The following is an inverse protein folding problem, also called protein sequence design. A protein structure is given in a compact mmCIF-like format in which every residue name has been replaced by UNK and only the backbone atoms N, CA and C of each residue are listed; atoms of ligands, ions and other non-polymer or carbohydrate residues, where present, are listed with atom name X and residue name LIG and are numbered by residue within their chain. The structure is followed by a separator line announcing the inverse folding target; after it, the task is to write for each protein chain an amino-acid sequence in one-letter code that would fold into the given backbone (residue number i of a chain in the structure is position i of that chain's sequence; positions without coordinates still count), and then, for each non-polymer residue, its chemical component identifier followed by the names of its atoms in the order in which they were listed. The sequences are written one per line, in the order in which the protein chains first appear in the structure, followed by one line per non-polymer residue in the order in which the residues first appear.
data_IF_863165121898
#
_entry.id   IF_863165121898
#
_cell.length_a   1.000
_cell.length_b   1.000
_cell.length_c   1.000
_cell.angle_alpha   90.00
_cell.angle_beta   90.00
_cell.angle_gamma   90.00
#
_symmetry.space_group_name_H-M   'P 1'
#
loop_
_entity.id
_entity.type
_entity.pdbx_description
1 polymer ?
#
# COMPACT_ATOMS: atom_id res chain seq x y z
N UNK A 1 3.00 16.71 31.64
CA UNK A 1 2.98 18.14 31.19
C UNK A 1 1.92 19.06 31.89
N UNK A 2 2.14 20.05 31.57
CA UNK A 2 1.19 21.48 32.50
C UNK A 2 -0.55 20.92 31.92
N UNK A 3 -1.79 21.11 33.36
CA UNK A 3 -2.70 21.29 33.00
C UNK A 3 -3.37 21.77 31.69
N UNK A 4 -4.22 20.87 30.68
CA UNK A 4 -4.62 22.10 29.83
C UNK A 4 -5.81 23.03 30.42
N UNK A 5 -5.85 24.03 29.24
CA UNK A 5 -6.52 25.19 29.85
C UNK A 5 -8.14 24.47 29.43
N UNK A 6 -8.96 25.49 30.31
CA UNK A 6 -10.36 24.23 29.62
C UNK A 6 -10.92 25.89 29.17
N UNK A 7 -11.76 25.20 28.07
CA UNK A 7 -13.09 26.08 27.46
C UNK A 7 -13.78 26.68 28.35
N UNK A 8 -14.10 27.83 27.94
CA UNK A 8 -15.77 28.39 29.05
C UNK A 8 -16.31 27.70 29.18
N UNK A 9 -16.90 26.41 27.47
CA UNK A 9 -17.90 25.53 27.67
C UNK A 9 -17.95 24.14 28.55
N UNK A 10 -16.22 23.98 28.36
CA UNK A 10 -16.07 22.82 29.10
C UNK A 10 -15.95 22.63 30.84
N UNK A 11 -15.66 24.49 31.21
CA UNK A 11 -15.95 25.16 32.98
C UNK A 11 -17.31 24.59 33.24
N UNK A 12 -18.03 25.49 32.41
CA UNK A 12 -19.98 24.55 32.02
C UNK A 12 -20.29 23.82 32.25
N UNK A 13 -19.42 22.84 31.55
CA UNK A 13 -19.95 21.43 31.72
C UNK A 13 -19.54 20.61 32.73
N UNK A 14 -18.10 20.93 33.10
CA UNK A 14 -18.09 20.33 34.46
C UNK A 14 -18.65 20.87 36.17
N UNK A 15 -19.01 21.90 35.48
CA UNK A 15 -20.28 22.45 36.83
C UNK A 15 -21.20 21.87 36.86
N UNK A 16 -22.12 21.37 35.74
CA UNK A 16 -23.07 20.00 35.39
C UNK A 16 -22.67 18.94 35.77
N UNK A 17 -21.94 18.88 35.79
CA UNK A 17 -20.99 17.30 35.88
C UNK A 17 -21.18 17.10 37.38
N UNK A 18 -20.58 18.03 38.11
CA UNK A 18 -20.70 17.86 39.25
C UNK A 18 -22.16 17.73 40.39
N UNK A 19 -23.09 18.30 39.60
CA UNK A 19 -24.33 18.09 39.94
C UNK A 19 -25.20 16.83 40.29
N UNK A 20 -24.12 15.83 39.03
CA UNK A 20 -24.71 14.72 38.88
C UNK A 20 -24.58 13.30 39.97
N UNK A 21 -25.45 12.44 40.02
CA UNK A 21 -25.87 11.63 41.54
C UNK A 21 -24.11 10.93 40.84
N UNK A 22 -24.15 10.11 42.13
CA UNK A 22 -22.98 8.90 41.94
C UNK A 22 -24.20 7.53 40.95
N UNK A 23 -23.12 7.05 40.17
CA UNK A 23 -24.52 5.92 39.15
C UNK A 23 -24.60 4.49 40.48
N UNK A 24 -25.60 3.83 40.14
CA UNK A 24 -25.59 2.54 41.25
C UNK A 24 -25.27 2.11 40.71
N UNK A 25 -24.55 1.61 40.27
CA UNK A 25 -23.53 -0.02 39.71
C UNK A 25 -22.06 0.94 39.70
N UNK A 26 -21.06 0.21 39.15
CA UNK A 26 -19.58 0.68 38.38
C UNK A 26 -20.21 0.65 37.33
N UNK A 27 -19.86 1.94 36.43
CA UNK A 27 -20.10 2.53 34.95
C UNK A 27 -18.62 2.25 34.66
N UNK A 28 -18.13 1.97 33.96
CA UNK A 28 -16.93 2.13 33.23
C UNK A 28 -16.35 2.48 31.70
N UNK A 29 -15.93 3.60 31.22
CA UNK A 29 -15.87 4.03 30.08
C UNK A 29 -14.31 3.92 29.54
N UNK A 30 -14.68 3.79 28.22
CA UNK A 30 -13.12 4.15 27.39
C UNK A 30 -13.89 4.85 26.42
N UNK A 31 -12.81 5.82 26.03
CA UNK A 31 -12.99 6.87 24.93
C UNK A 31 -11.90 6.85 24.20
N UNK A 32 -12.87 6.67 23.13
CA UNK A 32 -11.31 6.10 21.79
C UNK A 32 -11.62 6.87 20.54
N UNK A 33 -10.96 7.61 20.09
CA UNK A 33 -10.40 8.07 18.79
C UNK A 33 -9.89 7.53 17.66
N UNK A 34 -10.60 7.19 16.36
CA UNK A 34 -10.36 6.01 15.84
C UNK A 34 -10.90 7.02 14.11
N UNK A 35 -10.05 7.05 12.86
CA UNK A 35 -10.21 7.26 11.81
C UNK A 35 -10.90 5.85 11.23
N UNK A 36 -12.41 6.30 10.51
CA UNK A 36 -12.93 5.65 9.97
C UNK A 36 -12.39 5.37 8.45
N UNK A 37 -12.81 3.80 7.86
CA UNK A 37 -12.37 2.98 6.79
C UNK A 37 -12.98 3.43 5.32
N UNK A 38 -13.40 4.97 5.54
CA UNK A 38 -13.93 5.66 4.23
C UNK A 38 -13.93 6.49 3.65
N UNK A 39 -13.88 7.06 2.93
CA UNK A 39 -13.69 8.71 2.49
C UNK A 39 -14.97 9.61 2.52
N UNK A 40 -14.46 10.76 2.49
CA UNK A 40 -15.48 11.99 3.15
C UNK A 40 -14.93 13.16 2.56
N UNK A 41 -16.11 14.05 2.02
CA UNK A 41 -15.12 15.42 1.64
C UNK A 41 -15.07 16.48 3.24
N UNK A 42 -13.78 16.26 3.54
CA UNK A 42 -13.91 18.01 4.22
C UNK A 42 -14.21 18.61 4.32
N UNK A 43 -14.75 20.13 5.28
CA UNK A 43 -14.78 21.84 4.76
C UNK A 43 -14.18 22.23 3.48
N UNK A 44 -13.17 21.81 2.92
CA UNK A 44 -12.93 22.55 1.76
C UNK A 44 -13.02 21.48 0.77
N UNK A 45 -13.20 20.51 0.80
CA UNK A 45 -13.97 19.65 -0.34
C UNK A 45 -12.79 18.15 -1.18
N UNK A 46 -12.13 18.47 -0.03
CA UNK A 46 -10.69 17.75 0.13
C UNK A 46 -11.14 16.43 0.67
N UNK A 47 -11.13 15.11 -0.24
CA UNK A 47 -11.13 13.72 0.22
C UNK A 47 -10.45 13.44 1.70
N UNK A 48 -11.11 12.94 2.63
CA UNK A 48 -10.20 12.72 3.88
C UNK A 48 -10.71 10.99 4.44
N UNK A 49 -10.00 10.68 5.81
CA UNK A 49 -10.90 9.53 6.34
C UNK A 49 -11.08 10.38 7.41
N UNK A 50 -12.58 10.56 8.06
CA UNK A 50 -12.70 11.26 8.92
C UNK A 50 -12.51 10.67 10.04
N UNK A 51 -12.44 11.31 11.38
CA UNK A 51 -12.08 11.11 12.67
C UNK A 51 -13.59 11.03 13.72
N UNK A 52 -13.32 9.83 14.24
CA UNK A 52 -14.41 10.31 14.97
C UNK A 52 -14.12 9.93 16.56
N UNK A 53 -14.39 10.23 17.84
CA UNK A 53 -14.50 10.13 18.99
C UNK A 53 -15.66 8.97 19.31
N UNK A 54 -15.24 8.00 19.96
CA UNK A 54 -15.90 6.93 20.58
C UNK A 54 -16.37 6.79 22.24
N UNK A 55 -17.34 6.43 22.65
CA UNK A 55 -17.82 6.42 24.14
C UNK A 55 -18.11 4.84 24.00
N UNK A 56 -17.39 3.62 24.49
CA UNK A 56 -17.54 2.17 24.91
C UNK A 56 -17.70 2.34 26.22
N UNK A 57 -19.05 1.11 26.36
CA UNK A 57 -19.13 1.24 27.96
C UNK A 57 -18.11 -0.02 27.95
N UNK A 58 -17.28 -0.08 28.64
CA UNK A 58 -16.56 -1.60 28.98
C UNK A 58 -17.21 -2.55 30.21
N UNK A 59 -18.23 -1.56 31.22
CA UNK A 59 -19.10 -2.29 32.01
C UNK A 59 -20.32 -1.19 32.18
N UNK A 60 -21.47 -2.07 32.51
CA UNK A 60 -21.77 -3.85 32.72
C UNK A 60 -22.28 -4.31 30.73
N UNK A 61 -22.46 -3.26 29.92
CA UNK A 61 -22.35 -4.29 28.26
C UNK A 61 -21.55 -4.40 27.45
N UNK A 62 -20.63 -3.86 27.69
CA UNK A 62 -19.51 -3.62 26.85
C UNK A 62 -20.00 -3.60 24.98
N UNK A 63 -20.44 -1.96 24.94
CA UNK A 63 -20.77 -1.53 24.13
C UNK A 63 -20.51 -0.28 23.48
N UNK A 64 -20.70 -0.01 22.37
CA UNK A 64 -20.63 1.28 22.01
C UNK A 64 -21.38 2.13 21.93
N UNK A 65 -21.80 3.32 22.93
CA UNK A 65 -22.93 3.95 23.25
C UNK A 65 -22.96 5.53 22.99
N UNK A 66 -22.29 5.77 22.36
CA UNK A 66 -22.03 7.08 21.58
C UNK A 66 -20.61 7.64 20.79
N UNK A 67 -21.01 8.07 19.71
CA UNK A 67 -20.07 8.48 18.86
C UNK A 67 -20.16 10.22 17.97
N UNK A 68 -19.17 10.63 18.02
CA UNK A 68 -19.07 11.91 17.19
C UNK A 68 -17.98 12.19 16.15
N UNK A 69 -18.53 12.72 15.04
CA UNK A 69 -17.11 13.01 13.90
C UNK A 69 -16.96 14.37 14.22
N UNK A 70 -15.35 14.39 14.23
CA UNK A 70 -14.95 15.94 14.45
C UNK A 70 -15.04 16.79 13.75
N UNK A 71 -14.23 18.13 14.27
CA UNK A 71 -14.81 18.95 13.00
C UNK A 71 -13.09 20.03 13.07
N UNK A 72 -12.44 20.19 12.42
CA UNK A 72 -12.79 19.49 11.11
C UNK A 72 -12.04 17.79 10.97
N UNK A 73 -13.12 17.28 10.17
CA UNK A 73 -13.13 15.42 10.12
C UNK A 73 -11.68 15.17 9.98
N UNK A 74 -10.98 15.54 9.01
CA UNK A 74 -9.41 15.08 8.66
C UNK A 74 -8.64 15.38 9.63
N UNK A 75 -8.86 16.08 10.78
CA UNK A 75 -7.66 15.93 11.87
C UNK A 75 -8.12 15.50 13.21
N UNK A 76 -7.01 14.57 13.71
CA UNK A 76 -7.23 13.81 14.90
C UNK A 76 -7.95 14.53 15.82
N UNK A 77 -8.60 14.38 17.24
CA UNK A 77 -9.31 15.23 18.53
C UNK A 77 -8.00 15.43 19.40
N UNK A 78 -7.83 16.62 19.24
CA UNK A 78 -7.32 16.79 21.17
C UNK A 78 -7.54 16.47 22.13
N UNK A 79 -7.22 16.38 23.39
CA UNK A 79 -7.45 15.87 24.66
C UNK A 79 -8.72 17.08 25.13
N UNK A 80 -8.71 18.47 24.73
CA UNK A 80 -9.92 18.88 25.01
C UNK A 80 -11.45 18.58 23.79
N UNK A 81 -10.41 17.83 22.96
CA UNK A 81 -12.03 17.67 22.06
C UNK A 81 -12.42 16.63 23.30
N UNK A 82 -12.09 15.33 23.40
CA UNK A 82 -12.28 14.36 23.75
C UNK A 82 -12.54 14.18 25.44
N UNK A 83 -12.05 15.60 26.39
CA UNK A 83 -12.97 16.13 27.42
C UNK A 83 -14.28 16.83 26.90
N UNK A 84 -14.35 17.40 25.85
CA UNK A 84 -15.75 18.08 25.36
C UNK A 84 -16.68 17.12 25.04
N UNK A 85 -16.48 15.99 24.90
CA UNK A 85 -17.48 14.91 24.07
C UNK A 85 -17.60 14.05 25.25
N UNK A 86 -17.24 13.80 26.51
CA UNK A 86 -16.87 12.69 27.43
C UNK A 86 -18.07 13.60 28.48
N UNK A 87 -17.61 15.27 28.78
CA UNK A 87 -18.42 15.74 29.83
C UNK A 87 -20.04 16.03 28.76
N UNK A 88 -20.14 16.55 27.78
CA UNK A 88 -21.15 16.48 27.02
C UNK A 88 -22.02 14.96 27.08
N UNK A 89 -21.40 13.90 26.78
CA UNK A 89 -22.22 12.54 26.85
C UNK A 89 -22.59 12.27 28.80
N UNK A 90 -22.06 12.90 29.60
CA UNK A 90 -21.71 12.28 30.93
C UNK A 90 -23.08 13.59 31.14
N UNK A 91 -23.02 14.35 30.73
CA UNK A 91 -24.53 15.59 31.04
C UNK A 91 -25.82 15.42 30.17
N UNK A 92 -25.62 14.92 28.57
CA UNK A 92 -26.64 14.96 28.09
C UNK A 92 -26.62 13.39 27.49
N UNK A 93 -26.21 12.61 28.05
CA UNK A 93 -26.41 11.40 27.41
C UNK A 93 -27.50 10.51 26.04
N UNK A 94 -27.41 9.90 24.99
CA UNK A 94 -28.35 9.68 24.21
C UNK A 94 -29.52 8.86 24.94
N UNK A 95 -30.21 8.79 24.32
CA UNK A 95 -31.52 8.30 24.68
C UNK A 95 -31.23 6.39 25.03
N UNK A 96 -31.83 6.09 27.01
CA UNK A 96 -31.81 4.93 27.42
C UNK A 96 -30.50 4.61 28.04
N UNK A 97 -29.60 5.81 27.86
CA UNK A 97 -28.66 5.70 29.14
C UNK A 97 -28.47 6.73 30.21
N UNK A 98 -28.01 6.02 30.95
CA UNK A 98 -27.89 6.50 32.68
C UNK A 98 -27.37 8.47 32.90
N UNK A 99 -28.28 8.86 33.07
CA UNK A 99 -27.36 10.55 33.08
C UNK A 99 -26.68 10.09 35.15
N UNK A 100 -25.79 9.59 34.78
CA UNK A 100 -24.66 9.47 35.58
C UNK A 100 -23.08 9.66 35.65
N UNK A 101 -22.48 10.13 36.81
CA UNK A 101 -21.11 10.17 36.80
C UNK A 101 -20.60 8.44 36.52
N UNK A 102 -19.36 8.26 35.31
CA UNK A 102 -18.85 7.24 35.63
C UNK A 102 -18.17 7.09 36.47
N UNK A 103 -17.89 5.56 37.31
CA UNK A 103 -16.90 5.37 38.39
C UNK A 103 -15.23 5.76 37.75
N UNK A 104 -15.33 4.95 36.18
CA UNK A 104 -14.25 4.77 35.41
C UNK A 104 -13.88 5.24 34.19
N UNK A 105 -12.76 5.72 33.56
CA UNK A 105 -12.53 6.51 32.28
C UNK A 105 -11.11 5.89 31.83
N UNK A 106 -11.02 5.79 30.71
CA UNK A 106 -9.80 5.23 30.18
C UNK A 106 -9.67 5.90 29.01
N UNK A 107 -8.29 5.56 28.39
CA UNK A 107 -7.92 6.14 27.41
C UNK A 107 -6.74 4.95 26.97
N UNK A 108 -6.65 5.15 25.34
CA UNK A 108 -5.28 4.64 24.48
C UNK A 108 -4.27 5.16 24.82
N UNK A 109 -4.15 6.41 24.80
CA UNK A 109 -3.08 7.21 24.66
C UNK A 109 -2.84 7.57 26.37
N UNK A 110 -1.34 7.74 26.58
CA UNK A 110 -0.71 7.65 28.15
C UNK A 110 -0.92 9.48 28.16
N UNK A 111 -0.44 10.01 27.10
CA UNK A 111 -0.41 11.62 27.05
C UNK A 111 -2.13 12.41 27.22
N UNK A 112 -3.10 11.42 26.00
CA UNK A 112 -4.47 11.96 26.95
C UNK A 112 -4.87 11.98 27.88
N UNK A 113 -4.68 10.77 28.17
CA UNK A 113 -4.86 10.23 30.11
C UNK A 113 -4.03 11.00 30.77
N UNK A 114 -2.91 11.35 30.79
CA UNK A 114 -1.91 12.19 31.94
C UNK A 114 -2.64 13.65 31.95
N UNK A 115 -2.63 14.08 30.51
CA UNK A 115 -3.43 15.66 29.93
C UNK A 115 -5.24 16.12 30.77
N UNK A 116 -5.62 14.81 30.92
CA UNK A 116 -7.32 14.80 30.96
C UNK A 116 -7.65 14.64 32.60
N UNK A 117 -6.37 13.94 33.45
CA UNK A 117 -6.81 13.25 34.93
C UNK A 117 -7.06 14.32 35.52
N UNK A 118 -6.68 15.79 36.05
CA UNK A 118 -6.45 16.00 36.33
C UNK A 118 -8.49 16.87 36.55
N UNK A 119 -8.35 17.21 35.77
CA UNK A 119 -10.16 17.33 35.54
C UNK A 119 -10.93 16.57 35.77
N UNK A 120 -11.35 15.60 35.54
CA UNK A 120 -11.73 14.40 35.79
C UNK A 120 -11.90 13.47 37.07
N UNK A 121 -10.42 13.24 37.77
CA UNK A 121 -10.31 13.63 39.84
C UNK A 121 -11.09 14.49 40.03
N UNK A 122 -11.23 15.58 39.72
CA UNK A 122 -12.04 16.72 39.80
C UNK A 122 -13.54 16.03 40.58
N UNK A 123 -14.02 15.42 39.50
CA UNK A 123 -15.15 14.67 39.19
C UNK A 123 -15.52 13.16 39.93
N UNK A 124 -13.94 12.69 40.80
CA UNK A 124 -14.64 11.97 41.34
C UNK A 124 -14.30 10.53 40.53
N UNK A 125 -13.76 10.61 39.23
CA UNK A 125 -14.10 9.72 38.50
C UNK A 125 -12.78 9.47 38.33
N UNK A 126 -12.41 7.74 38.01
CA UNK A 126 -10.72 7.55 38.06
C UNK A 126 -10.16 6.90 36.97
N UNK A 127 -9.12 7.31 36.53
CA UNK A 127 -8.67 7.59 34.98
C UNK A 127 -7.29 6.84 34.99
N UNK A 128 -7.86 5.76 34.04
CA UNK A 128 -6.56 5.11 33.52
C UNK A 128 -6.17 5.13 31.85
N UNK A 129 -5.13 3.95 31.24
CA UNK A 129 -4.64 4.14 30.34
C UNK A 129 -4.80 2.45 30.22
N UNK A 130 -6.19 2.32 28.66
CA UNK A 130 -6.10 0.87 28.99
C UNK A 130 -5.80 0.32 26.95
N UNK A 131 -5.59 -0.62 26.84
CA UNK A 131 -5.41 -0.95 25.73
C UNK A 131 -7.02 -1.10 25.25
N UNK A 132 -6.65 -0.82 23.73
CA UNK A 132 -8.20 -0.77 22.73
C UNK A 132 -9.29 -2.11 23.13
N UNK A 133 -10.20 -1.77 23.49
CA UNK A 133 -11.35 -2.86 23.96
C UNK A 133 -11.44 -3.68 22.65
N UNK A 134 -11.88 -4.67 22.94
CA UNK A 134 -11.98 -6.04 21.81
C UNK A 134 -13.12 -5.58 20.78
N UNK A 135 -13.59 -5.94 19.79
CA UNK A 135 -14.24 -5.46 19.01
C UNK A 135 -14.75 -3.97 18.21
N UNK A 136 -14.15 -3.29 18.66
CA UNK A 136 -14.06 -1.69 18.20
C UNK A 136 -13.34 -1.59 16.78
N UNK A 137 -12.44 -2.63 16.33
CA UNK A 137 -11.99 -2.61 14.66
C UNK A 137 -13.36 -3.01 13.95
N UNK A 138 -14.47 -4.17 14.53
CA UNK A 138 -15.60 -4.61 13.83
C UNK A 138 -16.15 -3.66 13.80
N UNK A 139 -16.86 -2.76 14.73
CA UNK A 139 -17.52 -1.91 14.84
C UNK A 139 -16.93 -0.50 13.93
N UNK A 140 -16.04 -0.24 13.96
CA UNK A 140 -15.75 0.81 12.78
C UNK A 140 -15.74 0.32 11.47
N UNK A 141 -15.53 -0.77 11.12
CA UNK A 141 -15.82 -1.36 10.07
C UNK A 141 -17.54 -1.55 9.55
N UNK A 142 -18.37 -2.24 10.50
CA UNK A 142 -19.53 -1.58 10.25
C UNK A 142 -20.12 -0.49 10.19
N UNK A 143 -19.59 0.47 11.03
CA UNK A 143 -20.52 2.17 10.99
C UNK A 143 -19.75 2.64 9.78
N UNK A 144 -18.52 2.37 8.93
CA UNK A 144 -18.33 2.87 7.95
C UNK A 144 -19.07 2.15 6.68
N UNK A 145 -19.40 0.57 6.91
CA UNK A 145 -20.39 0.10 5.69
C UNK A 145 -21.72 0.64 6.04
N UNK A 146 -22.12 1.07 6.98
CA UNK A 146 -23.35 2.04 7.01
C UNK A 146 -23.08 3.18 6.45
N UNK A 147 -22.11 4.02 6.44
CA UNK A 147 -21.86 5.25 5.86
C UNK A 147 -21.65 5.30 4.62
N UNK A 148 -21.43 4.23 3.51
CA UNK A 148 -21.76 4.23 2.68
C UNK A 148 -22.94 3.89 2.27
N UNK A 149 -23.54 2.72 2.50
CA UNK A 149 -25.34 2.62 2.52
C UNK A 149 -26.23 3.60 2.36
N UNK A 150 -25.85 4.64 3.18
CA UNK A 150 -26.93 6.29 3.52
C UNK A 150 -25.67 6.67 2.81
N UNK A 151 -25.23 6.67 1.33
CA UNK A 151 -24.83 7.42 0.77
C UNK A 151 -23.78 8.77 1.16
N UNK A 152 -23.44 8.56 2.37
CA UNK A 152 -22.44 10.00 3.06
C UNK A 152 -21.23 9.57 3.02
N UNK A 153 -20.59 8.77 2.59
CA UNK A 153 -19.32 8.33 2.06
C UNK A 153 -19.52 7.37 1.22
N UNK A 154 -17.06 7.20 0.74
CA UNK A 154 -17.32 6.72 -0.44
C UNK A 154 -16.33 5.55 -0.47
N UNK A 155 -15.97 4.57 -0.87
CA UNK A 155 -14.71 3.92 -0.61
C UNK A 155 -14.56 2.53 -2.03
N UNK A 156 -13.17 3.30 -2.34
CA UNK A 156 -12.77 1.95 -3.62
C UNK A 156 -12.52 0.94 -3.21
N UNK A 157 -12.53 0.11 -4.51
CA UNK A 157 -11.63 -1.05 -4.36
C UNK A 157 -10.68 -1.18 -3.96
N UNK A 158 -9.62 -0.41 -4.42
CA UNK A 158 -8.36 0.26 -4.06
C UNK A 158 -8.11 -0.13 -2.46
N UNK A 159 -9.04 0.98 -1.78
CA UNK A 159 -8.57 0.92 -0.27
C UNK A 159 -9.08 -0.18 0.54
N UNK A 160 -9.73 -0.98 -0.02
CA UNK A 160 -10.06 -1.94 1.11
C UNK A 160 -9.16 -3.35 1.28
N UNK A 161 -8.16 -3.22 -0.43
CA UNK A 161 -7.01 -4.21 -0.60
C UNK A 161 -6.36 -4.36 0.91
N UNK A 162 -6.23 -5.82 0.77
CA UNK A 162 -4.75 -5.97 1.77
C UNK A 162 -4.06 -5.16 2.04
N UNK A 163 -2.90 -4.62 3.10
CA UNK A 163 -1.91 -4.26 3.20
C UNK A 163 -0.56 -4.89 3.27
N UNK A 164 0.45 -4.20 3.02
CA UNK A 164 2.39 -4.69 3.11
C UNK A 164 2.00 -6.12 4.24
N UNK A 165 1.43 -5.48 4.95
CA UNK A 165 1.27 -6.22 6.55
C UNK A 165 0.87 -7.48 6.18
N UNK A 166 -0.09 -8.08 5.56
CA UNK A 166 -1.04 -9.19 5.34
C UNK A 166 0.23 -9.85 4.56
N UNK A 167 1.58 -9.76 4.00
CA UNK A 167 1.89 -10.58 3.31
C UNK A 167 2.93 -11.19 4.53
N UNK A 168 3.21 -13.12 3.79
CA UNK A 168 3.81 -13.55 4.76
C UNK A 168 4.96 -13.15 5.10
N UNK A 169 5.71 -13.29 5.85
CA UNK A 169 7.39 -12.91 6.80
C UNK A 169 7.61 -11.62 6.53
N UNK A 170 6.47 -10.30 5.79
CA UNK A 170 6.74 -8.76 5.78
C UNK A 170 6.47 -8.18 7.40
N UNK A 171 7.88 -7.45 8.05
CA UNK A 171 7.19 -6.68 9.48
C UNK A 171 7.25 -5.22 9.05
N UNK A 172 6.63 -4.27 10.36
CA UNK A 172 6.32 -3.46 10.02
C UNK A 172 8.05 -2.42 10.17
N UNK A 173 8.94 -3.73 10.59
CA UNK A 173 10.59 -3.08 9.99
C UNK A 173 10.81 -2.61 8.92
N UNK A 174 10.93 -3.60 8.07
CA UNK A 174 10.96 -4.10 6.84
C UNK A 174 10.46 -2.91 6.04
N UNK A 175 8.63 -2.63 6.16
CA UNK A 175 7.94 -1.35 5.72
C UNK A 175 8.93 -0.30 5.96
N UNK A 176 8.88 -0.15 7.23
CA UNK A 176 9.55 1.04 7.57
C UNK A 176 10.88 0.93 6.81
N UNK A 177 12.08 0.17 6.12
CA UNK A 177 13.14 0.54 5.66
C UNK A 177 12.16 0.81 4.23
N UNK A 178 11.74 -0.15 3.44
CA UNK A 178 11.27 0.65 2.41
C UNK A 178 10.95 2.10 2.08
N UNK A 179 9.92 2.54 2.99
CA UNK A 179 8.70 3.76 2.97
C UNK A 179 10.49 4.84 3.28
N UNK A 180 11.53 4.32 3.82
CA UNK A 180 12.50 5.14 4.54
C UNK A 180 13.74 5.40 3.18
N UNK A 181 13.57 4.34 2.33
CA UNK A 181 14.55 4.48 1.22
C UNK A 181 13.88 5.33 0.17
N UNK A 182 12.33 4.68 0.39
CA UNK A 182 11.70 5.53 -0.79
C UNK A 182 11.37 7.09 -0.52
N UNK A 183 11.41 7.49 0.34
CA UNK A 183 11.07 8.81 1.35
C UNK A 183 12.55 9.40 0.40
N UNK A 184 13.57 8.92 0.97
CA UNK A 184 14.95 9.76 0.29
C UNK A 184 15.00 9.41 -1.14
N UNK A 185 14.46 8.61 -1.80
CA UNK A 185 14.53 8.43 -3.41
C UNK A 185 14.13 9.93 -3.73
N UNK A 186 12.78 10.07 -3.41
CA UNK A 186 11.83 11.23 -3.89
C UNK A 186 12.79 12.25 -3.62
N UNK A 187 13.34 12.91 -2.14
CA UNK A 187 14.07 14.03 -2.40
C UNK A 187 15.22 14.12 -3.22
N UNK A 188 15.29 12.90 -3.67
CA UNK A 188 16.94 13.30 -4.36
C UNK A 188 16.17 12.87 -6.05
N UNK A 189 14.84 13.12 -6.31
CA UNK A 189 14.21 13.30 -7.57
C UNK A 189 14.96 13.05 -8.74
N UNK A 190 15.15 11.40 -8.55
CA UNK A 190 16.06 11.06 -10.08
C UNK A 190 15.18 11.05 -11.42
N UNK A 191 13.92 11.27 -11.40
CA UNK A 191 12.97 11.67 -12.57
C UNK A 191 13.54 12.99 -13.24
N UNK A 192 13.91 14.15 -12.32
CA UNK A 192 14.23 15.27 -13.05
C UNK A 192 15.21 15.01 -14.19
N UNK A 193 16.22 14.02 -14.12
CA UNK A 193 17.36 13.89 -15.16
C UNK A 193 17.38 12.70 -15.75
N UNK A 194 16.80 11.51 -14.82
CA UNK A 194 16.91 10.06 -16.11
C UNK A 194 15.08 10.47 -16.82
N UNK A 195 15.47 10.31 -18.03
CA UNK A 195 13.98 10.08 -18.69
C UNK A 195 13.66 8.53 -18.62
N UNK A 196 11.80 9.11 -18.66
CA UNK A 196 11.48 7.38 -18.74
C UNK A 196 11.56 6.39 -19.84
N UNK A 197 12.04 6.53 -21.10
CA UNK A 197 12.63 6.19 -22.04
C UNK A 197 13.76 5.43 -21.79
N UNK A 198 14.87 5.92 -21.03
CA UNK A 198 15.96 5.31 -20.92
C UNK A 198 15.96 4.09 -19.94
N UNK A 199 16.17 2.87 -20.06
CA UNK A 199 16.14 1.82 -19.57
C UNK A 199 17.27 1.80 -19.15
N UNK A 200 17.22 1.24 -17.63
CA UNK A 200 18.39 0.97 -16.73
C UNK A 200 18.67 -0.15 -16.40
N UNK A 201 20.00 -0.44 -16.69
CA UNK A 201 19.78 -2.05 -15.86
C UNK A 201 20.64 -1.98 -14.63
N UNK A 202 20.04 -3.15 -13.85
CA UNK A 202 20.80 -2.76 -12.27
C UNK A 202 20.87 -4.33 -12.40
N UNK A 203 22.01 -4.67 -11.73
CA UNK A 203 22.92 -5.43 -11.09
C UNK A 203 23.20 -5.97 -9.47
N UNK A 204 22.31 -6.31 -8.68
CA UNK A 204 22.40 -6.26 -7.39
C UNK A 204 23.72 -7.26 -6.86
N UNK A 205 24.59 -6.87 -5.79
CA UNK A 205 25.33 -7.90 -5.32
C UNK A 205 25.03 -9.05 -5.13
N UNK A 206 25.92 -9.79 -5.29
CA UNK A 206 25.47 -11.38 -4.92
C UNK A 206 25.52 -11.73 -3.76
N UNK A 207 24.71 -12.16 -3.00
CA UNK A 207 24.50 -12.89 -1.65
C UNK A 207 25.12 -14.16 -1.85
N UNK A 208 26.46 -14.29 -0.87
CA UNK A 208 27.40 -15.02 -1.29
C UNK A 208 27.71 -16.74 -1.36
N UNK A 209 26.82 -16.59 -2.25
CA UNK A 209 26.63 -18.33 -3.09
C UNK A 209 25.82 -18.02 -4.39
N UNK A 210 24.93 -17.28 -4.90
CA UNK A 210 23.96 -16.77 -5.49
C UNK A 210 24.66 -15.86 -7.03
N UNK A 211 24.02 -16.11 -8.03
CA UNK A 211 24.58 -15.31 -9.24
C UNK A 211 23.87 -14.01 -9.02
N UNK A 212 24.74 -13.19 -9.12
CA UNK A 212 24.33 -11.40 -9.22
C UNK A 212 23.06 -11.36 -10.16
N UNK A 213 21.89 -10.24 -9.06
CA UNK A 213 20.72 -10.76 -9.88
C UNK A 213 20.50 -9.61 -11.05
N UNK A 214 19.73 -9.78 -12.00
CA UNK A 214 19.80 -8.75 -12.94
C UNK A 214 18.14 -8.10 -13.30
N UNK A 215 18.04 -6.57 -13.14
CA UNK A 215 16.94 -6.16 -13.09
C UNK A 215 17.02 -5.22 -14.42
N UNK A 216 15.85 -4.56 -14.45
CA UNK A 216 15.58 -3.28 -15.96
C UNK A 216 14.75 -2.78 -15.00
N UNK A 217 15.11 -1.62 -15.18
CA UNK A 217 14.00 -0.56 -14.45
C UNK A 217 14.11 0.64 -15.69
N UNK A 218 12.67 1.34 -15.42
CA UNK A 218 12.08 2.35 -15.89
C UNK A 218 12.27 3.76 -15.04
N UNK A 219 12.37 4.82 -14.50
CA UNK A 219 12.25 5.64 -13.07
C UNK A 219 10.95 6.74 -14.11
N UNK A 220 10.05 6.83 -12.86
CA UNK A 220 8.64 7.31 -13.74
C UNK A 220 8.14 8.81 -13.11
N UNK A 221 7.98 9.67 -13.94
CA UNK A 221 7.84 11.02 -13.54
C UNK A 221 7.93 12.44 -14.09
N UNK A 222 8.00 11.81 -15.72
CA UNK A 222 8.54 13.17 -16.56
C UNK A 222 6.73 13.92 -16.72
N UNK A 223 5.82 13.42 -16.43
CA UNK A 223 4.86 14.51 -16.46
C UNK A 223 4.55 14.76 -15.35
N UNK A 224 5.28 14.70 -14.22
CA UNK A 224 5.02 15.34 -12.97
C UNK A 224 3.19 14.81 -11.96
N UNK A 225 3.20 14.01 -12.83
CA UNK A 225 1.80 13.27 -12.03
C UNK A 225 2.14 12.16 -11.47
N UNK A 226 3.04 11.20 -11.86
CA UNK A 226 3.33 10.09 -11.13
C UNK A 226 4.74 9.87 -11.49
N UNK A 227 4.96 9.68 -9.78
CA UNK A 227 6.58 9.62 -9.72
C UNK A 227 6.94 8.44 -9.22
N UNK A 228 8.00 7.78 -9.35
CA UNK A 228 8.55 6.03 -8.82
C UNK A 228 9.22 5.84 -9.48
N UNK A 229 9.25 4.27 -9.90
CA UNK A 229 9.77 3.15 -10.56
C UNK A 229 9.35 2.10 -10.87
N UNK A 230 9.58 1.40 -12.44
CA UNK A 230 9.08 0.18 -12.34
C UNK A 230 10.12 -0.62 -13.01
N UNK A 231 10.52 -1.86 -12.02
CA UNK A 231 11.49 -2.85 -12.49
C UNK A 231 10.83 -4.32 -13.08
N UNK A 232 11.95 -4.77 -13.58
CA UNK A 232 11.01 -5.87 -15.11
C UNK A 232 12.57 -6.77 -14.71
N UNK A 233 12.71 -8.09 -14.32
CA UNK A 233 13.41 -9.41 -14.84
C UNK A 233 14.13 -9.17 -16.05
N UNK A 234 13.30 -8.55 -17.46
CA UNK A 234 13.70 -8.85 -18.47
C UNK A 234 13.68 -7.17 -19.64
N UNK A 235 14.65 -6.91 -20.05
CA UNK A 235 14.55 -5.99 -21.38
C UNK A 235 13.59 -6.13 -21.95
N UNK A 236 13.50 -7.29 -22.73
CA UNK A 236 12.48 -7.56 -23.74
C UNK A 236 10.87 -6.95 -22.96
N UNK A 237 10.50 -7.41 -22.01
CA UNK A 237 9.40 -7.14 -21.13
C UNK A 237 9.05 -5.89 -21.21
N UNK A 238 10.08 -4.36 -20.16
CA UNK A 238 10.06 -3.51 -20.60
C UNK A 238 10.06 -2.97 -21.96
N UNK A 239 10.80 -3.27 -22.95
CA UNK A 239 10.69 -2.50 -24.28
C UNK A 239 9.42 -3.22 -24.59
N UNK A 240 8.25 -3.68 -24.52
CA UNK A 240 7.23 -4.49 -25.02
C UNK A 240 5.79 -3.60 -24.44
N UNK A 241 5.96 -3.68 -23.29
CA UNK A 241 5.31 -1.98 -22.18
C UNK A 241 5.69 -0.73 -22.89
N UNK A 242 6.85 -0.34 -23.02
CA UNK A 242 7.21 0.59 -23.27
C UNK A 242 6.28 1.17 -24.84
N UNK A 243 6.99 0.48 -25.76
CA UNK A 243 5.69 0.14 -27.13
C UNK A 243 4.82 0.31 -27.02
N UNK A 244 3.27 -0.24 -25.94
CA UNK A 244 2.51 -0.13 -26.10
C UNK A 244 1.91 1.20 -25.24
N UNK A 245 2.59 1.57 -24.32
CA UNK A 245 2.20 2.28 -23.80
C UNK A 245 2.57 3.90 -24.72
N UNK A 246 3.56 3.86 -25.56
CA UNK A 246 3.75 4.59 -26.17
C UNK A 246 2.53 4.64 -27.77
N UNK A 247 2.52 3.82 -28.16
CA UNK A 247 1.24 3.01 -29.40
C UNK A 247 0.04 3.34 -29.06
N UNK A 248 -0.14 3.36 -27.86
CA UNK A 248 -1.90 3.32 -27.26
C UNK A 248 -2.38 4.87 -26.65
N UNK A 249 -1.31 5.65 -27.01
CA UNK A 249 -1.32 7.14 -26.82
C UNK A 249 -1.51 8.37 -28.23
N UNK A 250 -1.19 7.24 -29.18
CA UNK A 250 -0.96 8.14 -30.69
C UNK A 250 -2.62 7.52 -31.08
N UNK A 251 -3.09 6.30 -31.11
CA UNK A 251 -4.32 5.80 -30.94
C UNK A 251 -5.77 6.62 -30.28
N UNK A 252 -6.21 7.43 -30.41
CA UNK A 252 -7.31 8.20 -29.35
C UNK A 252 -8.38 7.20 -28.35
N UNK A 253 -8.30 7.58 -27.95
CA UNK A 253 -9.55 7.14 -27.19
C UNK A 253 -11.26 6.92 -27.77
N UNK A 254 -11.33 6.06 -28.86
CA UNK A 254 -12.37 5.29 -29.52
C UNK A 254 -11.91 4.10 -28.80
N UNK A 255 -13.31 3.98 -26.99
CA UNK A 255 -13.65 2.99 -26.61
C UNK A 255 -14.14 1.87 -26.98
N UNK A 256 -13.54 1.33 -28.19
CA UNK A 256 -14.71 0.23 -28.91
C UNK A 256 -13.97 -1.10 -27.65
N UNK A 257 -14.82 -0.88 -27.10
CA UNK A 257 -15.23 -2.10 -25.95
C UNK A 257 -15.66 -3.16 -26.73
N UNK A 258 -14.09 -3.98 -26.34
CA UNK A 258 -14.27 -5.12 -26.54
C UNK A 258 -12.96 -5.95 -27.10
N UNK A 259 -12.13 -4.76 -28.46
CA UNK A 259 -11.24 -5.38 -28.57
C UNK A 259 -9.39 -5.77 -28.59
N UNK A 260 -9.03 -4.57 -27.32
CA UNK A 260 -8.18 -4.98 -27.19
C UNK A 260 -7.59 -6.10 -25.65
N UNK A 261 -8.72 -6.73 -25.53
CA UNK A 261 -7.94 -8.26 -24.82
C UNK A 261 -7.57 -8.92 -26.08
N UNK A 262 -6.25 -8.65 -25.64
CA UNK A 262 -5.58 -10.37 -25.88
C UNK A 262 -6.22 -11.76 -25.83
N UNK A 263 -6.86 -12.17 -26.75
CA UNK A 263 -7.79 -13.54 -26.59
C UNK A 263 -6.51 -14.49 -25.66
N UNK A 264 -7.64 -14.66 -24.21
CA UNK A 264 -6.75 -15.73 -23.81
C UNK A 264 -6.24 -17.07 -24.28
N UNK A 265 -6.11 -17.05 -25.67
CA UNK A 265 -5.50 -17.76 -26.41
C UNK A 265 -4.57 -17.40 -26.93
N UNK A 266 -3.61 -16.54 -26.81
CA UNK A 266 -2.27 -16.03 -27.32
C UNK A 266 -1.76 -16.69 -26.53
N UNK A 267 -0.93 -17.97 -27.29
CA UNK A 267 0.67 -18.06 -26.85
C UNK A 267 1.64 -17.14 -27.19
N UNK A 268 2.87 -16.99 -26.24
CA UNK A 268 3.54 -16.34 -26.69
C UNK A 268 4.92 -17.50 -26.53
N UNK A 269 6.08 -16.54 -27.29
CA UNK A 269 7.14 -17.70 -27.05
C UNK A 269 8.61 -16.65 -25.95
N UNK A 270 8.50 -17.45 -25.18
CA UNK A 270 9.42 -16.84 -24.23
C UNK A 270 10.98 -16.36 -24.18
N UNK A 271 11.31 -16.86 -25.46
CA UNK A 271 12.32 -16.20 -26.16
C UNK A 271 12.37 -14.64 -26.93
N UNK A 272 10.81 -14.58 -27.80
CA UNK A 272 11.14 -13.66 -28.38
C UNK A 272 10.08 -12.80 -28.95
N UNK A 273 9.12 -12.95 -27.93
CA UNK A 273 8.13 -12.52 -27.61
C UNK A 273 6.35 -12.40 -28.83
N UNK A 274 6.96 -12.74 -29.42
CA UNK A 274 6.04 -13.76 -30.74
C UNK A 274 5.14 -14.41 -30.18
N UNK A 275 3.50 -14.06 -31.03
CA UNK A 275 2.95 -15.27 -30.77
C UNK A 275 3.40 -16.54 -31.17
N UNK A 276 3.45 -17.26 -30.91
CA UNK A 276 2.99 -19.18 -30.88
C UNK A 276 1.73 -19.58 -31.62
N UNK A 277 2.09 -19.87 -32.68
CA UNK A 277 1.28 -20.42 -33.75
C UNK A 277 1.47 -22.27 -33.04
N UNK A 278 0.31 -22.57 -33.44
CA UNK A 278 0.24 -24.29 -33.17
C UNK A 278 0.69 -25.03 -34.69
N UNK A 279 2.03 -25.77 -34.17
CA UNK A 279 2.28 -26.51 -35.25
C UNK A 279 1.28 -28.02 -35.54
N UNK A 280 1.24 -28.10 -36.89
CA UNK A 280 0.66 -29.76 -36.90
C UNK A 280 1.68 -31.05 -36.73
N UNK A 281 1.69 -31.75 -35.93
CA UNK A 281 2.85 -32.65 -36.45
C UNK A 281 2.16 -33.87 -37.39
N UNK A 282 3.27 -34.40 -37.53
CA UNK A 282 2.88 -35.40 -38.87
C UNK A 282 1.67 -36.27 -38.61
N UNK A 283 1.20 -36.29 -37.65
CA UNK A 283 0.02 -37.17 -36.79
C UNK A 283 -1.72 -36.89 -37.00
N UNK A 284 -1.49 -35.04 -37.55
CA UNK A 284 -2.14 -34.18 -37.24
C UNK A 284 -2.47 -33.61 -35.74
N UNK A 285 -1.91 -33.81 -34.73
CA UNK A 285 -1.98 -33.48 -33.84
C UNK A 285 -1.50 -31.86 -33.33
N UNK A 286 -2.31 -31.23 -33.09
CA UNK A 286 -1.65 -29.66 -32.79
C UNK A 286 -0.67 -29.56 -31.78
N UNK A 287 0.67 -28.86 -32.26
CA UNK A 287 1.83 -28.81 -30.69
C UNK A 287 2.12 -27.94 -30.90
N UNK A 288 2.51 -27.38 -29.37
CA UNK A 288 3.69 -25.74 -29.92
C UNK A 288 5.52 -26.57 -28.73
N UNK A 289 5.92 -25.83 -29.37
CA UNK A 289 7.75 -26.09 -29.33
C UNK A 289 7.42 -25.87 -27.40
N UNK A 290 8.16 -26.98 -26.47
CA UNK A 290 7.97 -26.27 -24.77
C UNK A 290 9.40 -26.95 -24.79
N UNK A 291 9.34 -26.07 -23.44
CA UNK A 291 10.94 -27.19 -22.70
C UNK A 291 10.71 -28.20 -22.06
N UNK A 292 11.27 -29.17 -22.52
CA UNK A 292 11.08 -30.86 -22.59
C UNK A 292 11.11 -31.08 -20.81
N UNK A 293 11.85 -29.89 -20.34
CA UNK A 293 12.30 -30.49 -18.44
C UNK A 293 11.04 -29.96 -18.15
N UNK A 294 10.58 -28.59 -18.27
CA UNK A 294 9.85 -28.21 -17.08
C UNK A 294 8.46 -27.89 -18.29
N UNK A 295 8.56 -28.32 -19.09
CA UNK A 295 7.12 -27.81 -19.94
C UNK A 295 6.41 -27.10 -20.12
N UNK A 296 7.03 -25.42 -18.78
CA UNK A 296 6.01 -24.64 -18.86
C UNK A 296 5.95 -23.27 -20.00
N UNK A 297 7.25 -23.25 -20.62
CA UNK A 297 7.82 -22.08 -21.23
C UNK A 297 7.63 -22.99 -22.77
N UNK A 298 6.82 -21.85 -23.74
CA UNK A 298 6.33 -22.34 -24.90
C UNK A 298 7.50 -21.40 -26.19
N UNK A 299 8.07 -22.01 -27.33
CA UNK A 299 8.85 -21.14 -27.81
C UNK A 299 8.05 -21.27 -29.47
N UNK A 300 8.50 -20.45 -30.17
CA UNK A 300 8.09 -20.37 -31.88
C UNK A 300 8.80 -21.45 -32.17
N UNK A 301 9.78 -21.94 -32.18
CA UNK A 301 10.80 -23.03 -32.40
C UNK A 301 12.40 -23.54 -31.26
N UNK A 302 12.99 -24.23 -31.80
CA UNK A 302 13.91 -25.06 -30.47
C UNK A 302 15.34 -23.84 -30.85
N UNK A 303 15.39 -22.60 -31.87
CA UNK A 303 16.29 -21.75 -31.91
C UNK A 303 15.87 -20.80 -30.68
N UNK A 304 14.90 -20.27 -30.70
CA UNK A 304 13.98 -20.05 -29.56
C UNK A 304 14.29 -20.39 -28.39
N UNK A 305 14.19 -21.62 -27.69
CA UNK A 305 14.30 -22.31 -26.67
C UNK A 305 16.06 -22.84 -26.70
N UNK A 306 17.17 -22.78 -27.42
CA UNK A 306 18.51 -22.57 -27.45
C UNK A 306 19.00 -21.54 -26.42
N UNK A 307 18.53 -20.59 -27.62
CA UNK A 307 18.56 -19.42 -26.86
C UNK A 307 18.42 -18.77 -25.70
N UNK A 308 16.83 -19.01 -25.28
CA UNK A 308 16.72 -18.59 -23.75
C UNK A 308 17.29 -19.50 -22.42
N UNK A 309 17.36 -20.76 -23.37
CA UNK A 309 18.16 -21.37 -22.29
C UNK A 309 19.36 -21.43 -21.50
N UNK A 310 20.39 -20.83 -23.03
CA UNK A 310 21.91 -20.41 -22.55
C UNK A 310 21.49 -18.98 -21.88
N UNK A 311 20.42 -17.98 -21.79
CA UNK A 311 20.48 -16.66 -21.47
C UNK A 311 19.89 -16.62 -20.00
N UNK A 312 19.05 -17.47 -19.93
CA UNK A 312 18.42 -17.52 -18.45
C UNK A 312 17.19 -18.66 -18.07
N UNK A 313 16.82 -19.11 -19.13
CA UNK A 313 16.00 -20.53 -18.43
C UNK A 313 17.23 -21.83 -18.36
N UNK A 314 17.76 -22.17 -18.41
CA UNK A 314 18.11 -23.03 -17.73
C UNK A 314 18.39 -23.36 -16.33
N UNK A 315 19.01 -22.25 -15.24
CA UNK A 315 18.63 -21.61 -13.91
C UNK A 315 17.19 -21.31 -13.31
N UNK A 316 16.34 -21.10 -14.40
CA UNK A 316 15.06 -21.24 -13.78
C UNK A 316 14.14 -22.93 -13.78
N UNK A 317 14.63 -23.37 -15.09
CA UNK A 317 14.26 -24.47 -14.77
C UNK A 317 14.65 -25.58 -13.63
N UNK A 318 16.11 -25.51 -13.79
CA UNK A 318 16.64 -26.44 -12.72
C UNK A 318 15.95 -26.23 -11.53
N UNK A 319 15.63 -25.09 -11.03
CA UNK A 319 14.87 -24.60 -10.16
C UNK A 319 13.29 -24.98 -9.55
N UNK A 320 12.41 -25.30 -10.93
CA UNK A 320 11.38 -25.39 -10.82
C UNK A 320 10.65 -26.86 -10.96
N UNK A 321 12.27 -27.42 -10.99
CA UNK A 321 12.13 -28.97 -11.14
C UNK A 321 12.57 -29.79 -9.51
N UNK A 322 12.83 -29.03 -8.88
CA UNK A 322 13.51 -29.66 -7.70
C UNK A 322 12.66 -29.22 -6.40
N UNK A 323 11.33 -28.64 -6.74
CA UNK A 323 10.26 -28.45 -5.77
C UNK A 323 9.07 -29.13 -6.07
N UNK A 324 8.99 -30.32 -5.24
CA UNK A 324 7.53 -31.40 -5.13
C UNK A 324 6.68 -30.86 -5.04
N UNK A 325 6.44 -29.85 -3.67
CA UNK A 325 5.17 -29.24 -3.46
C UNK A 325 4.75 -27.61 -4.03
N UNK A 326 5.51 -27.22 -5.24
CA UNK A 326 5.35 -26.89 -6.18
C UNK A 326 4.99 -26.83 -7.53
N UNK A 327 3.65 -27.88 -6.71
CA UNK A 327 3.04 -28.91 -7.92
C UNK A 327 1.70 -28.05 -7.86
N UNK A 328 1.37 -26.80 -7.93
CA UNK A 328 0.45 -25.88 -8.33
C UNK A 328 0.13 -25.58 -9.44
N UNK A 329 -1.12 -25.55 -9.75
CA UNK A 329 -2.59 -25.55 -11.07
C UNK A 329 -1.66 -24.62 -12.50
N UNK A 330 -2.22 -25.72 -13.35
CA UNK A 330 -1.74 -25.41 -14.77
C UNK A 330 -1.99 -23.80 -15.07
N UNK A 331 -2.65 -22.73 -14.40
CA UNK A 331 -2.94 -21.99 -14.67
C UNK A 331 -2.17 -20.38 -14.58
N UNK A 332 -1.34 -20.63 -13.20
CA UNK A 332 -0.46 -19.69 -12.99
C UNK A 332 1.11 -19.55 -13.30
N UNK A 333 2.15 -20.68 -13.68
CA UNK A 333 3.68 -19.71 -13.68
C UNK A 333 4.56 -19.92 -14.31
N UNK A 334 4.13 -20.17 -15.69
CA UNK A 334 5.12 -20.32 -17.20
C UNK A 334 5.15 -18.72 -17.65
N UNK A 335 3.90 -17.80 -16.80
CA UNK A 335 3.59 -16.52 -17.97
C UNK A 335 3.52 -15.61 -17.05
N UNK A 336 3.57 -15.04 -15.81
CA UNK A 336 3.34 -13.79 -14.79
C UNK A 336 5.01 -13.26 -15.01
N UNK A 337 4.75 -12.25 -15.88
CA UNK A 337 5.52 -11.23 -15.65
C UNK A 337 5.22 -10.66 -14.56
N UNK A 338 6.49 -10.43 -13.74
CA UNK A 338 6.32 -9.38 -12.45
C UNK A 338 7.12 -8.12 -12.55
N UNK A 339 6.19 -7.05 -12.99
CA UNK A 339 6.40 -5.86 -12.45
C UNK A 339 6.94 -5.36 -11.28
N UNK A 340 7.66 -5.14 -10.47
CA UNK A 340 7.78 -4.65 -9.42
C UNK A 340 7.44 -2.96 -9.28
N UNK A 341 6.11 -2.68 -9.05
CA UNK A 341 6.15 -0.98 -8.72
C UNK A 341 6.34 0.10 -7.69
N UNK A 342 7.07 0.48 -7.26
CA UNK A 342 6.65 1.80 -6.42
C UNK A 342 6.42 3.29 -7.14
N UNK A 343 5.33 3.71 -6.50
CA UNK A 343 4.40 4.90 -6.78
C UNK A 343 4.79 6.07 -6.04
N UNK A 344 4.84 6.93 -6.01
CA UNK A 344 4.34 8.04 -4.73
C UNK A 344 2.99 8.51 -5.62
N UNK A 345 1.76 8.13 -4.60
CA UNK A 345 0.84 8.56 -4.78
C UNK A 345 -0.38 9.08 -3.84
N UNK A 346 -1.56 9.83 -3.83
CA UNK A 346 -2.12 10.52 -3.19
C UNK A 346 -2.89 9.52 -1.78
N UNK A 347 -3.20 9.69 -0.77
CA UNK A 347 -3.59 8.26 0.31
C UNK A 347 -5.48 7.67 -0.52
N UNK A 348 -5.63 8.34 -1.33
CA UNK A 348 -6.78 7.55 -1.36
C UNK A 348 -6.76 6.65 -2.78
N UNK A 349 -5.68 6.16 -3.01
CA UNK A 349 -4.94 5.04 -3.81
C UNK A 349 -4.42 4.23 -2.77
N UNK A 350 -4.44 4.95 -1.86
CA UNK A 350 -3.44 3.37 -0.94
C UNK A 350 -4.22 2.51 -0.08
N UNK A 351 -4.07 1.24 0.06
CA UNK A 351 -5.18 0.71 0.70
C UNK A 351 -5.12 1.31 2.35
N UNK A 352 -6.26 0.74 3.28
CA UNK A 352 -6.34 1.41 4.41
C UNK A 352 -5.21 0.63 5.56
N UNK A 353 -5.81 -0.50 5.47
CA UNK A 353 -4.38 -1.16 5.98
C UNK A 353 -3.63 -0.72 6.13
N UNK A 354 -2.49 -0.18 5.11
CA UNK A 354 -1.12 0.32 4.62
C UNK A 354 -1.27 2.17 5.38
N UNK A 355 -2.57 2.26 5.16
CA UNK A 355 -2.68 4.12 5.76
C UNK A 355 -2.53 3.97 7.38
N UNK A 356 -3.57 2.72 7.62
CA UNK A 356 -3.31 2.62 9.32
C UNK A 356 -1.89 2.48 9.61
N UNK A 357 -1.20 1.13 9.15
CA UNK A 357 0.06 0.81 9.39
C UNK A 357 1.05 2.38 9.80
N UNK A 358 0.89 3.48 8.39
CA UNK A 358 1.48 4.48 8.40
C UNK A 358 1.22 5.50 9.93
N UNK A 359 0.03 5.63 10.24
CA UNK A 359 -0.13 5.94 11.29
C UNK A 359 0.02 5.50 12.83
N UNK A 360 0.36 4.28 12.99
CA UNK A 360 0.36 2.97 14.12
C UNK A 360 2.09 3.35 14.02
N UNK A 361 2.62 2.99 12.87
CA UNK A 361 4.21 2.83 13.48
C UNK A 361 5.17 3.78 12.81
N UNK A 362 4.59 4.81 12.62
CA UNK A 362 5.06 6.44 12.12
C UNK A 362 5.74 6.32 11.08
N UNK A 363 6.03 5.26 9.73
CA UNK A 363 6.55 5.12 8.70
C UNK A 363 6.21 6.65 7.68
N UNK A 364 7.72 6.77 7.72
CA UNK A 364 8.21 8.31 6.80
C UNK A 364 7.30 7.99 5.04
N UNK A 365 6.49 9.27 5.09
CA UNK A 365 5.80 9.33 3.61
C UNK A 365 6.28 11.14 3.23
N UNK A 366 5.91 11.72 2.20
CA UNK A 366 5.71 13.08 1.93
C UNK A 366 4.90 13.68 2.40
N UNK A 367 5.51 15.09 3.01
CA UNK A 367 4.64 15.59 3.74
C UNK A 367 4.37 16.84 3.07
N UNK A 368 5.76 17.41 2.39
CA UNK A 368 5.18 18.57 1.48
C UNK A 368 4.73 18.75 0.51
N UNK A 369 3.82 17.81 -0.10
CA UNK A 369 2.77 18.04 -1.09
C UNK A 369 1.53 18.10 -0.53
N UNK A 370 0.44 18.78 -0.89
CA UNK A 370 -1.04 18.74 -0.70
C UNK A 370 -1.65 18.14 -1.91
N UNK A 371 -2.21 16.94 -2.00
CA UNK A 371 -2.10 15.43 -0.61
C UNK A 371 -0.84 15.00 -0.52
N UNK A 372 -0.66 14.41 0.65
CA UNK A 372 0.93 14.30 1.35
C UNK A 372 0.70 12.91 0.41
N UNK A 373 1.96 12.94 -0.43
CA UNK A 373 2.10 11.45 -1.02
C UNK A 373 3.26 10.20 -0.34
N UNK A 374 2.09 9.25 -0.27
CA UNK A 374 2.38 7.82 -0.02
C UNK A 374 3.26 7.06 -1.50
N UNK A 375 4.35 6.44 -0.59
CA UNK A 375 4.59 5.28 -1.41
C UNK A 375 4.00 4.01 -1.22
N UNK A 376 3.48 3.76 -2.54
CA UNK A 376 2.31 2.59 -2.97
C UNK A 376 3.31 1.21 -3.66
N UNK A 377 3.52 0.40 -3.03
CA UNK A 377 4.25 -1.30 -3.87
C UNK A 377 3.72 -1.94 -3.83
N UNK A 378 3.34 -2.50 -5.28
CA UNK A 378 2.98 -3.20 -6.30
C UNK A 378 3.36 -4.28 -6.34
N UNK A 379 2.97 -5.75 -7.19
CA UNK A 379 3.87 -6.26 -8.41
C UNK A 379 2.61 -6.19 -9.22
N UNK A 380 2.79 -5.86 -10.62
CA UNK A 380 1.85 -5.87 -11.16
C UNK A 380 2.06 -7.34 -12.04
N UNK A 381 1.25 -8.17 -12.20
CA UNK A 381 1.19 -9.28 -12.07
C UNK A 381 0.56 -9.89 -13.81
N UNK A 382 1.38 -9.79 -15.17
CA UNK A 382 1.03 -10.22 -16.13
C UNK A 382 0.57 -11.57 -16.92
N UNK A 383 -0.45 -11.98 -16.89
CA UNK A 383 -0.96 -13.02 -17.25
C UNK A 383 -1.52 -12.83 -18.58
N UNK A 384 -2.74 -13.97 -18.53
CA UNK A 384 -4.04 -13.86 -19.59
C UNK A 384 -4.74 -12.30 -19.03
N UNK A 385 -5.03 -12.18 -17.13
CA UNK A 385 -5.25 -10.86 -17.14
C UNK A 385 -4.21 -10.12 -16.31
N UNK A 386 -4.45 -8.65 -16.64
CA UNK A 386 -3.13 -7.70 -15.68
C UNK A 386 -4.12 -7.68 -14.40
N UNK A 387 -3.22 -8.40 -13.21
CA UNK A 387 -3.59 -8.34 -11.98
C UNK A 387 -2.69 -7.20 -11.06
N UNK A 388 -2.78 -6.95 -10.07
CA UNK A 388 -2.26 -6.35 -8.94
C UNK A 388 -2.11 -6.80 -8.03
N UNK A 389 -0.84 -7.60 -7.59
CA UNK A 389 -0.96 -8.52 -6.00
C UNK A 389 0.30 -7.53 -5.41
N UNK A 390 0.34 -7.61 -4.15
CA UNK A 390 1.51 -7.61 -2.83
C UNK A 390 2.75 -7.83 -3.05
N UNK A 391 3.83 -7.36 -2.99
CA UNK A 391 5.34 -7.53 -3.20
C UNK A 391 5.29 -8.82 -2.62
N UNK A 392 6.24 -10.33 -2.40
CA UNK A 392 6.86 -10.95 -1.56
C UNK A 392 7.65 -10.22 -0.43
N UNK A 393 8.50 -10.48 0.28
CA UNK A 393 9.05 -10.57 1.62
C UNK A 393 10.54 -9.59 0.20
N UNK A 394 11.33 -10.96 -0.27
CA UNK A 394 12.19 -10.33 -1.25
C UNK A 394 11.85 -9.63 -2.01
N UNK A 395 10.70 -9.53 -2.60
CA UNK A 395 10.63 -8.43 -3.78
C UNK A 395 10.86 -7.11 -3.35
N UNK A 396 9.89 -6.51 -1.52
CA UNK A 396 10.25 -5.67 -0.73
C UNK A 396 12.09 -5.45 -0.91
N UNK A 397 12.32 -6.42 -0.04
CA UNK A 397 13.77 -6.39 -0.21
C UNK A 397 14.71 -5.88 -1.84
N UNK A 398 14.65 -5.84 -2.88
CA UNK A 398 14.85 -5.76 -3.97
C UNK A 398 14.34 -4.34 -3.92
N UNK A 399 13.12 -4.16 -3.71
CA UNK A 399 12.55 -2.39 -4.22
C UNK A 399 13.75 -1.82 -3.39
N UNK A 400 13.87 -1.84 -2.09
CA UNK A 400 14.82 -1.12 -1.06
C UNK A 400 15.76 -1.01 -1.84
N UNK A 401 16.61 -1.77 -2.35
CA UNK A 401 17.98 -1.42 -2.70
C UNK A 401 18.23 -0.92 -4.07
N UNK A 402 16.22 -1.18 -5.09
CA UNK A 402 16.24 -0.17 -6.19
C UNK A 402 16.13 1.36 -5.64
N UNK A 403 15.23 1.35 -4.59
CA UNK A 403 15.42 3.01 -4.03
C UNK A 403 16.54 3.84 -3.43
N UNK A 404 17.27 3.32 -2.57
CA UNK A 404 18.65 3.36 -2.63
C UNK A 404 19.51 3.89 -3.66
N UNK A 405 19.77 2.93 -4.61
CA UNK A 405 20.41 2.63 -6.22
C UNK A 405 20.00 3.89 -6.53
N UNK A 406 18.45 4.43 -6.71
CA UNK A 406 18.39 5.48 -7.64
C UNK A 406 18.16 6.91 -6.36
N UNK A 407 18.86 6.72 -5.58
CA UNK A 407 19.00 8.04 -4.14
C UNK A 407 20.25 8.34 -4.30
N UNK A 408 21.53 7.29 -4.97
CA UNK A 408 22.93 7.75 -5.03
C UNK A 408 23.26 7.93 -6.92
N UNK A 409 22.12 7.49 -7.46
CA UNK A 409 22.32 7.64 -9.09
C UNK A 409 21.41 8.66 -9.58
N UNK A 410 20.81 9.84 -9.14
CA UNK A 410 20.51 10.87 -9.66
C UNK A 410 20.25 11.10 -10.62
N UNK A 411 21.18 10.82 -11.96
CA UNK A 411 21.66 10.92 -13.00
C UNK A 411 21.73 9.88 -14.06
N UNK A 412 21.48 10.08 -15.74
CA UNK A 412 21.73 8.60 -15.87
C UNK A 412 23.34 8.42 -16.06
N UNK A 413 23.78 6.82 -16.16
CA UNK A 413 24.62 6.63 -16.24
C UNK A 413 25.63 7.23 -17.78
N UNK A 414 26.72 6.95 -18.02
CA UNK A 414 27.12 7.26 -19.23
C UNK A 414 27.00 6.19 -20.49
N UNK A 415 26.40 6.50 -21.14
CA UNK A 415 26.01 5.33 -22.61
C UNK A 415 26.54 4.09 -22.60
N UNK A 416 28.42 4.45 -22.12
CA UNK A 416 29.02 2.78 -22.36
C UNK A 416 29.78 3.02 -20.75
N UNK A 417 28.89 2.89 -20.00
CA UNK A 417 29.33 3.48 -18.55
C UNK A 417 28.87 2.51 -17.64
N UNK A 418 29.56 1.56 -16.44
CA UNK A 418 29.33 1.34 -15.42
C UNK A 418 29.04 2.11 -14.04
N UNK A 419 28.41 2.37 -13.62
CA UNK A 419 28.60 3.30 -12.22
C UNK A 419 28.54 2.46 -10.98
N UNK A 420 29.56 2.16 -10.12
CA UNK A 420 29.60 1.02 -8.76
C UNK A 420 29.16 1.79 -8.05
N UNK A 421 27.79 1.64 -7.29
CA UNK A 421 27.49 2.23 -6.10
C UNK A 421 27.78 2.18 -4.56
N UNK A 422 27.84 2.68 -3.74
CA UNK A 422 28.58 2.19 -2.42
C UNK A 422 27.80 1.40 -1.96
N UNK A 423 27.01 1.01 -1.96
CA UNK A 423 25.87 -0.46 -1.98
C UNK A 423 26.45 -1.32 -2.19
N UNK A 424 27.37 -1.36 -3.31
CA UNK A 424 27.98 -3.05 -4.35
C UNK A 424 26.64 -2.83 -5.41
N UNK A 425 25.77 -2.05 -5.83
CA UNK A 425 24.88 -2.14 -7.15
C UNK A 425 25.97 -1.79 -7.85
N UNK A 426 25.52 -2.53 -8.86
CA UNK A 426 26.12 -1.54 -10.18
C UNK A 426 25.46 -1.12 -11.45
N UNK A 427 24.96 -0.13 -11.72
CA UNK A 427 23.85 0.25 -12.74
C UNK A 427 24.70 1.14 -14.12
N UNK A 428 23.85 0.91 -15.06
CA UNK A 428 23.83 1.76 -16.37
C UNK A 428 22.89 1.36 -17.56
N UNK A 429 23.20 2.34 -18.38
CA UNK A 429 22.42 2.02 -19.40
C UNK A 429 22.09 1.26 -20.15
N UNK A 430 21.18 0.62 -20.20
CA UNK A 430 20.66 -0.87 -21.29
C UNK A 430 20.11 -0.33 -22.50
N UNK A 431 19.40 0.60 -23.15
CA UNK A 431 19.10 0.96 -24.22
C UNK A 431 18.31 2.34 -23.84
N UNK A 432 17.88 3.19 -24.61
CA UNK A 432 16.68 4.62 -25.16
C UNK A 432 15.73 3.52 -25.85
N UNK A 433 14.59 3.16 -24.99
CA UNK A 433 13.36 2.51 -25.39
C UNK A 433 12.89 3.29 -26.36
N UNK A 434 13.03 4.79 -26.62
CA UNK A 434 12.15 5.19 -28.33
C UNK A 434 13.35 4.72 -29.15
N UNK A 435 14.78 4.89 -28.89
CA UNK A 435 14.97 4.02 -30.55
C UNK A 435 14.81 2.87 -30.59
N UNK A 436 13.85 1.87 -29.85
CA UNK A 436 13.38 0.86 -29.95
C UNK A 436 11.99 0.92 -30.82
N UNK A 437 11.30 2.39 -31.05
CA UNK A 437 10.34 2.10 -31.80
C UNK A 437 10.61 1.96 -33.21
N UNK A 438 9.33 1.85 -33.84
CA UNK A 438 9.40 1.38 -35.42
C UNK A 438 9.51 2.47 -35.98
#
# INVERSE_FOLDING_TARGET
MPPIALSSRNSSLIKRAHKLPPPNAKLAYQIVAAQLRVWTADHTGRACRPWYIFCLELYPRGTVINQTIMRPASQPPSPTDMLSFLLSHIVDPPKNQPVALPTQVSFIDQSVTEALAPHLRRLNIEVATLTLADGLSDYVKRFSDKMISDDRATRSDTSERPGLLSVPHVSASLISKLTTAACKMYAAQPWRNIAEHLALRVLLPADSEKRRQRFFLTVLGSDEKIMGFALMPSLHDLRSKYRRAVLHRTDGLEDDGEQGRIAPDVLVCASCGRRVEEQLAEDGRRFVHRCAACKRLLYCDETCQRRDWAQRHRSECETAAADAEYVFRRDEWGWLKRELVCLFVDPTSVPFDDLDGFELFKWPFVREQSPPLYPLTFASVQGFTTRVALPTKKEIEVMIDIARTLTECVRPPPKDGVIHLASGVSISVAENLADSLP
#
